data_IF_763334059621
#
_entry.id   IF_763334059621
#
_cell.length_a   1.000
_cell.length_b   1.000
_cell.length_c   1.000
_cell.angle_alpha   90.00
_cell.angle_beta   90.00
_cell.angle_gamma   90.00
#
_symmetry.space_group_name_H-M   'P 1'
#
loop_
_entity.id
_entity.type
_entity.pdbx_description
1 polymer ?
#
# COMPACT_ATOMS: atom_id res chain seq x y z
N UNK A 1 2.11 -15.11 14.79
CA UNK A 1 1.23 -15.33 13.25
C UNK A 1 1.07 -16.79 13.42
N UNK A 2 0.25 -17.40 12.75
CA UNK A 2 -0.18 -18.77 12.58
C UNK A 2 -0.48 -19.24 11.33
N UNK A 3 0.43 -20.26 11.01
CA UNK A 3 0.50 -20.30 9.39
C UNK A 3 -0.86 -21.26 8.84
N UNK A 4 -2.01 -21.35 8.59
CA UNK A 4 -3.35 -22.07 8.16
C UNK A 4 -3.22 -22.18 7.00
N UNK A 5 -2.21 -21.54 5.95
CA UNK A 5 -2.28 -22.65 4.79
C UNK A 5 -1.82 -23.70 4.31
N UNK A 6 -1.95 -23.90 3.48
CA UNK A 6 -1.29 -25.47 3.03
C UNK A 6 0.18 -25.30 2.48
N UNK A 7 1.07 -23.88 2.41
CA UNK A 7 2.19 -24.17 2.04
C UNK A 7 3.20 -23.22 2.70
N UNK A 8 3.86 -23.07 3.01
CA UNK A 8 4.73 -22.18 3.91
C UNK A 8 4.76 -20.97 3.35
N UNK A 9 4.86 -20.00 4.47
CA UNK A 9 4.86 -18.37 4.35
C UNK A 9 5.83 -17.71 5.53
N UNK A 10 5.92 -16.51 4.73
CA UNK A 10 6.60 -15.61 5.93
C UNK A 10 6.09 -14.30 5.60
N UNK A 11 6.06 -13.18 6.98
CA UNK A 11 5.83 -11.84 6.85
C UNK A 11 6.90 -11.40 7.32
N UNK A 12 6.91 -10.16 5.90
CA UNK A 12 7.78 -9.10 6.16
C UNK A 12 7.26 -7.70 6.80
N UNK A 13 8.12 -7.34 7.45
CA UNK A 13 7.67 -5.53 7.68
C UNK A 13 7.82 -4.88 7.07
N UNK A 14 7.78 -4.37 6.07
CA UNK A 14 8.02 -4.02 5.02
C UNK A 14 8.34 -1.77 5.58
N UNK A 15 9.62 -1.60 5.99
CA UNK A 15 9.85 -0.05 5.57
C UNK A 15 10.01 0.27 7.29
N UNK A 16 10.12 -0.39 8.00
CA UNK A 16 9.94 -0.22 9.59
C UNK A 16 11.12 -0.73 10.44
N UNK A 17 11.99 -0.12 10.92
CA UNK A 17 13.37 -0.42 11.51
C UNK A 17 12.87 -2.07 12.87
N UNK A 18 13.72 -3.01 12.50
CA UNK A 18 13.81 -3.59 13.74
C UNK A 18 14.90 -4.84 13.40
N UNK A 19 15.17 -6.21 14.89
CA UNK A 19 16.12 -6.70 14.72
C UNK A 19 15.64 -7.86 13.68
N UNK A 20 16.66 -8.03 12.46
CA UNK A 20 16.99 -8.70 11.71
C UNK A 20 16.10 -10.08 11.49
N UNK A 21 16.06 -10.94 12.36
CA UNK A 21 15.91 -11.80 12.77
C UNK A 21 14.15 -11.98 12.57
N UNK A 22 13.49 -10.95 13.21
CA UNK A 22 12.02 -10.71 13.06
C UNK A 22 11.63 -9.98 11.32
N UNK A 23 12.54 -10.08 10.93
CA UNK A 23 12.27 -9.08 9.79
C UNK A 23 11.43 -9.74 9.01
N UNK A 24 11.32 -10.96 8.47
CA UNK A 24 10.38 -12.09 7.94
C UNK A 24 10.73 -12.43 6.68
N UNK A 25 11.88 -12.40 6.46
CA UNK A 25 12.70 -12.88 4.73
C UNK A 25 13.17 -14.18 5.06
N UNK A 26 12.82 -15.14 5.01
CA UNK A 26 12.84 -16.62 5.28
C UNK A 26 14.39 -16.88 4.33
N UNK A 27 15.62 -17.33 5.27
CA UNK A 27 16.87 -17.83 4.67
C UNK A 27 17.60 -16.56 4.46
N UNK A 28 17.18 -15.30 4.90
CA UNK A 28 17.81 -13.76 4.47
C UNK A 28 17.92 -13.08 6.07
N UNK A 29 16.66 -13.20 7.13
CA UNK A 29 16.68 -12.50 8.23
C UNK A 29 17.72 -13.23 9.26
N UNK A 30 17.88 -12.75 9.51
CA UNK A 30 18.91 -13.20 10.78
C UNK A 30 20.40 -12.99 10.86
N UNK A 31 20.87 -13.44 11.51
CA UNK A 31 22.41 -13.61 11.09
C UNK A 31 23.31 -14.86 12.14
N UNK A 32 24.40 -15.02 11.11
CA UNK A 32 25.34 -16.53 11.94
C UNK A 32 24.15 -17.93 11.43
N UNK A 33 24.13 -18.27 12.21
CA UNK A 33 23.20 -19.52 13.04
C UNK A 33 21.76 -19.51 12.88
N UNK A 34 21.42 -18.23 13.02
CA UNK A 34 20.22 -17.93 13.80
C UNK A 34 19.45 -17.12 12.53
N UNK A 35 18.98 -17.98 11.42
CA UNK A 35 18.06 -17.50 10.11
C UNK A 35 16.72 -17.49 10.88
N UNK A 36 15.88 -17.29 10.45
CA UNK A 36 14.41 -17.02 10.48
C UNK A 36 14.30 -17.75 9.11
N UNK A 37 13.51 -19.01 9.35
CA UNK A 37 13.02 -19.96 8.61
C UNK A 37 10.78 -19.50 7.48
N UNK A 38 11.00 -20.52 6.85
CA UNK A 38 9.68 -19.96 6.23
C UNK A 38 8.94 -20.94 7.73
N UNK A 39 7.72 -20.34 7.90
CA UNK A 39 6.34 -21.66 8.91
C UNK A 39 6.04 -22.25 7.83
N UNK A 40 5.70 -23.17 8.35
CA UNK A 40 5.56 -24.42 7.73
C UNK A 40 3.79 -24.22 7.97
N UNK A 41 2.88 -25.50 7.59
CA UNK A 41 1.58 -25.59 7.47
C UNK A 41 0.97 -25.98 8.76
N UNK A 42 0.46 -25.60 9.77
CA UNK A 42 0.04 -25.84 11.22
C UNK A 42 1.20 -24.90 11.93
N UNK A 43 2.34 -24.87 11.33
CA UNK A 43 3.25 -23.74 12.59
C UNK A 43 2.99 -22.41 12.98
N UNK A 44 3.75 -21.95 13.88
CA UNK A 44 3.56 -20.50 14.30
C UNK A 44 4.89 -20.05 14.64
N UNK A 45 5.13 -18.29 14.26
CA UNK A 45 5.84 -17.61 14.61
C UNK A 45 5.80 -16.63 15.33
N UNK A 46 6.25 -15.92 16.47
CA UNK A 46 6.45 -15.16 17.16
C UNK A 46 7.42 -13.40 16.62
N UNK A 47 6.77 -12.49 16.05
CA UNK A 47 7.44 -11.31 15.39
C UNK A 47 7.32 -10.63 16.59
N UNK A 48 8.74 -10.53 17.05
CA UNK A 48 8.62 -9.13 18.47
C UNK A 48 9.51 -7.87 17.71
N UNK A 49 8.69 -6.72 17.83
CA UNK A 49 9.17 -5.56 17.66
C UNK A 49 8.75 -4.53 18.45
N UNK A 50 9.42 -3.29 18.39
CA UNK A 50 9.15 -2.22 19.19
C UNK A 50 9.23 -1.16 18.20
N UNK A 51 8.65 -0.55 17.31
CA UNK A 51 8.35 0.47 16.21
C UNK A 51 9.28 2.02 17.04
N UNK A 52 10.44 1.79 15.75
CA UNK A 52 11.11 2.99 16.81
C UNK A 52 10.45 4.60 16.30
N UNK A 53 9.56 4.64 15.57
CA UNK A 53 8.58 6.19 15.23
C UNK A 53 7.37 5.49 14.65
N UNK A 54 5.95 6.03 14.69
CA UNK A 54 5.22 6.51 14.36
C UNK A 54 5.15 6.75 12.74
N UNK A 55 3.92 6.05 11.78
CA UNK A 55 4.22 6.00 10.57
C UNK A 55 3.10 5.22 9.92
N UNK A 56 3.38 5.27 8.60
CA UNK A 56 2.19 4.10 7.68
C UNK A 56 3.23 3.29 6.84
N UNK A 57 3.33 1.80 7.50
CA UNK A 57 4.21 0.50 6.59
C UNK A 57 3.20 -0.47 6.17
N UNK A 58 3.59 -1.30 5.44
CA UNK A 58 3.11 -2.44 5.18
C UNK A 58 3.67 -3.68 5.88
N UNK A 59 2.62 -5.16 5.96
CA UNK A 59 3.23 -6.31 5.98
C UNK A 59 2.52 -6.79 4.88
N UNK A 60 3.52 -8.10 4.39
CA UNK A 60 3.10 -8.59 3.66
C UNK A 60 4.08 -9.92 3.75
N UNK A 61 3.82 -10.77 2.50
CA UNK A 61 4.62 -12.03 2.52
C UNK A 61 5.75 -12.03 1.75
N UNK A 62 6.97 -12.77 1.61
CA UNK A 62 7.84 -12.73 1.47
C UNK A 62 8.52 -14.23 0.92
N UNK A 63 7.58 -15.02 0.19
CA UNK A 63 7.54 -16.35 -0.21
C UNK A 63 6.77 -16.23 -1.62
N UNK A 64 7.09 -16.34 -2.87
CA UNK A 64 5.83 -16.97 -3.87
C UNK A 64 5.35 -15.03 -3.87
N UNK A 65 6.12 -14.33 -4.20
CA UNK A 65 5.25 -13.11 -3.94
C UNK A 65 4.00 -12.82 -4.71
N UNK A 66 4.39 -13.27 -5.78
CA UNK A 66 2.93 -13.08 -7.23
C UNK A 66 1.74 -14.07 -6.68
N UNK A 67 2.08 -15.32 -6.35
CA UNK A 67 0.62 -15.94 -5.48
C UNK A 67 0.18 -15.16 -4.39
N UNK A 68 0.92 -15.20 -3.42
CA UNK A 68 0.91 -14.89 -2.45
C UNK A 68 0.45 -13.88 -1.75
N UNK A 69 0.84 -12.61 -2.01
CA UNK A 69 0.94 -11.44 -2.33
C UNK A 69 -0.50 -11.03 -2.76
N UNK A 70 -0.52 -11.69 -4.36
CA UNK A 70 -2.01 -11.53 -4.82
C UNK A 70 -3.05 -12.29 -4.62
N UNK A 71 -2.74 -13.10 -3.91
CA UNK A 71 -4.51 -13.94 -3.10
C UNK A 71 -4.11 -12.53 -1.62
N UNK A 72 -4.10 -11.86 -1.30
CA UNK A 72 -4.33 -10.86 -0.38
C UNK A 72 -3.81 -11.04 1.09
N UNK A 73 -2.14 -11.76 1.01
CA UNK A 73 -1.06 -12.08 2.12
C UNK A 73 -0.62 -10.62 2.23
N UNK A 74 -0.80 -9.44 2.62
CA UNK A 74 -0.53 -8.27 2.76
C UNK A 74 -1.87 -7.24 3.92
N UNK A 75 -0.80 -6.57 4.13
CA UNK A 75 -1.64 -5.54 4.89
C UNK A 75 -0.95 -4.42 5.17
N UNK A 76 -1.65 -2.93 5.86
CA UNK A 76 -1.56 -1.87 6.36
C UNK A 76 -1.02 -2.53 7.90
N UNK A 77 0.52 -1.61 8.23
CA UNK A 77 0.43 -1.51 9.88
C UNK A 77 0.55 0.30 9.70
N UNK A 78 -0.24 0.17 10.59
CA UNK A 78 0.13 2.08 11.22
C UNK A 78 0.17 2.26 12.35
N UNK A 79 1.49 2.52 12.73
CA UNK A 79 1.73 2.85 13.76
C UNK A 79 1.89 4.06 14.35
N UNK A 80 0.91 4.42 15.58
CA UNK A 80 0.21 5.47 16.10
C UNK A 80 1.77 6.40 17.13
N UNK A 81 1.88 7.35 17.28
CA UNK A 81 2.21 8.19 18.42
C UNK A 81 1.60 7.55 19.49
N UNK A 82 2.26 7.87 21.01
CA UNK A 82 2.10 7.10 22.34
C UNK A 82 0.99 8.30 22.44
N UNK A 83 -0.02 7.39 23.11
CA UNK A 83 -1.43 8.12 23.43
C UNK A 83 -2.20 8.30 21.99
N UNK A 84 -1.97 8.19 21.24
CA UNK A 84 -2.91 8.37 20.02
C UNK A 84 -3.59 7.16 19.73
N UNK A 85 -5.00 6.93 19.21
CA UNK A 85 -6.14 6.13 18.44
C UNK A 85 -6.05 6.39 17.41
N UNK A 86 -6.10 5.42 16.41
CA UNK A 86 -6.89 5.26 14.86
C UNK A 86 -8.35 5.80 14.76
N UNK A 87 -8.56 6.65 13.97
CA UNK A 87 -9.33 7.00 14.14
C UNK A 87 -10.21 6.98 12.65
N UNK A 88 -11.02 5.75 12.13
CA UNK A 88 -11.22 5.63 10.87
C UNK A 88 -11.88 6.91 10.18
N UNK A 89 -12.69 7.66 10.43
CA UNK A 89 -13.75 8.72 10.23
C UNK A 89 -12.42 10.03 9.71
N UNK A 90 -11.18 10.18 10.11
CA UNK A 90 -10.54 10.99 9.84
C UNK A 90 -9.06 9.91 9.52
N UNK A 91 -8.46 9.63 9.23
CA UNK A 91 -7.57 9.03 8.78
C UNK A 91 -8.37 7.43 7.84
N UNK A 92 -8.06 7.64 7.04
CA UNK A 92 -8.24 6.96 5.42
C UNK A 92 -7.32 6.63 4.73
N UNK A 93 -6.91 4.81 5.03
CA UNK A 93 -6.13 4.26 4.13
C UNK A 93 -6.72 3.79 3.25
N UNK A 94 -5.62 3.61 2.00
CA UNK A 94 -5.68 3.39 0.50
C UNK A 94 -4.68 2.41 -0.24
N UNK A 95 -5.24 1.07 0.01
CA UNK A 95 -4.09 0.21 -0.51
C UNK A 95 -4.73 -0.18 -1.94
N UNK A 96 -3.30 0.33 -2.63
CA UNK A 96 -3.21 -0.14 -4.05
C UNK A 96 -3.01 -1.50 -4.08
N UNK A 97 -3.78 -2.64 -5.10
CA UNK A 97 -3.11 -3.60 -4.96
C UNK A 97 -3.84 -4.54 -6.14
N UNK A 98 -3.87 -5.55 -6.09
CA UNK A 98 -4.40 -6.62 -8.01
C UNK A 98 -4.95 -7.52 -7.19
N UNK A 99 -5.97 -8.40 -7.89
CA UNK A 99 -6.82 -9.79 -7.39
C UNK A 99 -6.29 -10.80 -8.52
N UNK A 100 -5.51 -11.94 -7.67
CA UNK A 100 -5.16 -13.16 -8.12
C UNK A 100 -3.77 -13.18 -8.66
N UNK A 101 -3.62 -14.28 -9.28
CA UNK A 101 -2.27 -14.06 -10.17
C UNK A 101 -2.74 -13.99 -11.38
N UNK A 102 -1.49 -13.93 -12.15
CA UNK A 102 -2.16 -13.46 -13.90
C UNK A 102 -2.98 -11.86 -14.15
N UNK A 103 -3.07 -11.82 -15.29
CA UNK A 103 -3.30 -10.62 -15.91
C UNK A 103 -4.51 -9.82 -14.93
N UNK A 104 -4.28 -8.96 -14.02
CA UNK A 104 -5.60 -8.96 -12.92
C UNK A 104 -5.53 -7.29 -13.22
N UNK A 105 -6.85 -7.02 -12.99
CA UNK A 105 -7.03 -5.13 -12.99
C UNK A 105 -6.47 -5.29 -11.44
N UNK A 106 -5.98 -3.55 -11.16
CA UNK A 106 -5.78 -3.31 -10.23
C UNK A 106 -7.26 -2.94 -9.03
N UNK A 107 -7.06 -3.49 -7.69
CA UNK A 107 -8.14 -2.89 -6.80
C UNK A 107 -7.39 -1.62 -6.03
N UNK A 108 -8.19 -1.21 -5.12
CA UNK A 108 -8.23 -0.37 -4.19
C UNK A 108 -8.83 -0.95 -3.00
N UNK A 109 -8.31 -0.89 -1.37
CA UNK A 109 -9.17 -1.58 -0.33
C UNK A 109 -9.59 -2.76 -0.61
N UNK A 110 -8.98 -3.79 -1.87
CA UNK A 110 -9.93 -5.32 -1.88
C UNK A 110 -11.01 -5.41 -3.10
N UNK A 111 -10.68 -4.27 -3.88
CA UNK A 111 -12.12 -4.05 -4.63
C UNK A 111 -12.09 -2.92 -5.94
N UNK A 112 -12.56 -3.41 -6.94
CA UNK A 112 -12.87 -2.70 -7.88
C UNK A 112 -13.68 -1.96 -7.77
N UNK A 113 -14.75 -1.81 -6.82
CA UNK A 113 -15.50 -0.60 -6.44
C UNK A 113 -15.69 -0.12 -5.47
N UNK A 114 -14.35 0.17 -4.34
CA UNK A 114 -14.33 0.21 -3.33
C UNK A 114 -15.59 1.09 -2.36
N UNK A 115 -15.95 1.42 -1.21
CA UNK A 115 -16.57 2.36 -0.08
C UNK A 115 -15.20 3.16 0.15
N UNK A 116 -15.02 4.07 -0.30
CA UNK A 116 -14.22 5.03 0.34
C UNK A 116 -15.00 5.88 1.70
N UNK A 117 -16.02 5.95 1.79
CA UNK A 117 -17.01 6.61 2.95
C UNK A 117 -17.47 8.64 2.83
N UNK A 118 -17.58 8.78 2.80
CA UNK A 118 -18.54 10.75 3.26
C UNK A 118 -17.29 11.23 3.71
N UNK A 119 -16.95 11.93 3.50
CA UNK A 119 -16.14 12.89 3.83
C UNK A 119 -16.90 14.57 4.18
N UNK A 120 -16.69 15.42 5.32
CA UNK A 120 -17.32 16.63 5.72
C UNK A 120 -16.68 17.92 5.35
N UNK A 121 -17.04 19.07 4.87
CA UNK A 121 -16.71 19.62 4.17
C UNK A 121 -15.22 20.61 5.54
N UNK A 122 -14.62 21.33 5.34
CA UNK A 122 -13.69 22.13 6.77
C UNK A 122 -13.30 20.69 7.41
N UNK A 123 -13.21 19.28 7.31
CA UNK A 123 -12.62 18.31 8.20
C UNK A 123 -11.59 17.61 7.39
N UNK A 124 -10.44 17.88 8.54
CA UNK A 124 -9.02 17.41 7.92
C UNK A 124 -8.93 15.66 7.97
N UNK A 125 -8.71 15.60 7.17
CA UNK A 125 -7.98 13.87 6.94
C UNK A 125 -7.15 13.76 7.04
N UNK A 126 -6.27 12.60 7.38
CA UNK A 126 -5.21 12.11 6.70
C UNK A 126 -5.26 10.34 5.76
N UNK A 127 -4.93 11.15 4.24
CA UNK A 127 -5.02 9.73 3.68
C UNK A 127 -4.12 9.01 3.46
N UNK A 128 -3.58 7.92 3.70
CA UNK A 128 -2.60 6.91 4.09
C UNK A 128 -2.52 6.02 2.62
N UNK A 129 -1.92 6.57 1.55
CA UNK A 129 -1.78 5.55 0.18
C UNK A 129 -0.45 4.28 0.60
N UNK A 130 -0.92 3.68 -0.14
CA UNK A 130 0.26 2.37 0.04
C UNK A 130 0.00 1.54 -1.57
N UNK A 131 0.92 1.76 -2.20
CA UNK A 131 0.98 0.24 -3.17
C UNK A 131 1.45 -0.57 -3.15
N UNK A 132 0.79 -2.07 -3.47
CA UNK A 132 1.34 -3.21 -3.13
C UNK A 132 1.03 -3.78 -4.40
N UNK A 133 0.95 -2.94 -5.22
CA UNK A 133 1.05 -4.06 -7.08
C UNK A 133 2.31 -4.66 -7.13
N UNK A 134 2.67 -5.93 -7.24
CA UNK A 134 4.44 -6.16 -7.40
C UNK A 134 4.73 -6.03 -8.76
N UNK A 135 4.24 -4.74 -9.55
CA UNK A 135 4.57 -4.76 -10.80
C UNK A 135 5.38 -4.00 -11.30
N UNK A 136 6.01 -3.45 -12.39
CA UNK A 136 6.07 -2.50 -12.98
C UNK A 136 4.75 -2.02 -13.90
N UNK A 137 5.00 -0.39 -14.67
CA UNK A 137 5.28 0.31 -13.63
C UNK A 137 4.70 1.18 -12.66
N UNK A 138 5.21 2.25 -11.99
CA UNK A 138 4.47 2.88 -10.77
C UNK A 138 2.90 2.85 -11.45
N UNK A 139 2.07 3.17 -9.73
CA UNK A 139 0.66 4.02 -10.48
C UNK A 139 0.54 4.77 -10.13
N UNK A 140 -0.13 5.23 -10.98
CA UNK A 140 -0.63 7.34 -10.75
C UNK A 140 -2.08 7.21 -10.04
N UNK A 141 -2.09 7.92 -9.11
CA UNK A 141 -3.17 8.42 -8.04
C UNK A 141 -3.42 9.95 -8.38
N UNK A 142 -4.95 10.15 -8.31
CA UNK A 142 -5.43 11.44 -8.31
C UNK A 142 -6.71 11.67 -7.60
N UNK A 143 -6.87 12.78 -6.87
CA UNK A 143 -8.08 13.49 -6.41
C UNK A 143 -8.27 15.11 -6.88
N UNK A 144 -9.89 14.31 -8.08
CA UNK A 144 -9.82 15.78 -8.34
C UNK A 144 -11.48 16.38 -8.40
N UNK A 145 -11.70 17.17 -8.55
CA UNK A 145 -12.95 18.03 -8.39
C UNK A 145 -13.10 19.05 -9.39
N UNK A 146 -14.65 18.67 -9.99
CA UNK A 146 -15.08 18.73 -11.36
C UNK A 146 -13.64 18.98 -12.45
N UNK A 147 -12.83 17.35 -12.75
CA UNK A 147 -12.52 17.52 -13.28
C UNK A 147 -10.71 18.02 -13.18
N UNK A 148 -10.70 18.82 -12.21
CA UNK A 148 -9.50 19.42 -11.78
C UNK A 148 -8.60 18.57 -10.57
N UNK A 149 -7.96 18.86 -10.44
CA UNK A 149 -6.39 18.15 -9.68
C UNK A 149 -7.26 19.43 -8.11
N UNK A 150 -7.37 18.32 -7.15
CA UNK A 150 -7.40 18.94 -6.08
C UNK A 150 -6.39 19.37 -5.21
N UNK A 151 -6.11 19.86 -4.12
CA UNK A 151 -4.83 19.98 -3.53
C UNK A 151 -4.52 19.49 -1.87
N UNK A 152 -3.58 18.92 -1.57
CA UNK A 152 -3.22 18.06 -0.52
C UNK A 152 -2.17 18.55 -0.23
N UNK A 153 -1.79 18.09 0.99
CA UNK A 153 -0.55 18.33 1.34
C UNK A 153 0.42 17.07 2.04
N UNK A 154 1.02 17.05 1.39
CA UNK A 154 2.27 15.68 2.12
C UNK A 154 2.77 16.25 3.19
N UNK A 155 2.69 14.74 3.93
CA UNK A 155 3.27 15.42 5.57
C UNK A 155 4.03 13.80 5.78
N UNK A 156 4.38 12.34 5.55
CA UNK A 156 5.33 11.52 5.53
C UNK A 156 5.19 10.89 3.89
N UNK A 157 6.37 10.12 4.23
CA UNK A 157 6.90 8.93 3.19
C UNK A 157 7.64 8.11 3.79
N UNK A 158 7.34 6.67 3.42
CA UNK A 158 7.65 5.23 3.71
C UNK A 158 7.49 5.25 5.46
N UNK A 159 7.05 6.01 5.83
CA UNK A 159 6.84 6.04 7.68
C UNK A 159 7.33 7.14 8.43
N UNK A 160 7.90 7.98 7.64
CA UNK A 160 9.01 8.89 7.89
C UNK A 160 8.08 10.20 7.40
N UNK A 161 8.41 11.55 8.64
CA UNK A 161 7.80 12.66 8.67
C UNK A 161 8.59 13.89 7.21
N UNK A 162 8.17 14.13 6.50
CA UNK A 162 8.62 14.69 5.46
C UNK A 162 8.89 16.28 6.05
N UNK A 163 10.74 16.45 5.35
CA UNK A 163 11.34 18.15 5.98
C UNK A 163 9.90 18.88 6.00
N UNK A 164 10.31 20.21 6.44
CA UNK A 164 8.96 21.42 6.66
C UNK A 164 8.80 22.14 4.99
N UNK A 165 9.65 22.09 4.79
CA UNK A 165 10.14 22.57 2.71
C UNK A 165 9.42 21.78 2.14
N UNK A 166 9.20 20.31 2.41
CA UNK A 166 8.59 19.05 1.31
C UNK A 166 7.17 19.05 1.46
N UNK A 167 6.70 20.10 2.61
CA UNK A 167 5.20 19.78 2.90
C UNK A 167 4.39 20.36 2.37
N UNK A 168 4.26 21.57 1.01
CA UNK A 168 3.65 22.87 0.56
C UNK A 168 2.21 21.99 0.19
N UNK A 169 1.48 22.66 -0.28
CA UNK A 169 -0.12 22.32 -0.74
C UNK A 169 0.36 22.08 -2.01
N UNK A 170 0.26 21.24 -2.43
CA UNK A 170 0.14 20.57 -4.22
C UNK A 170 -1.12 20.32 -4.77
N UNK A 171 -1.20 20.18 -5.97
CA UNK A 171 -1.85 19.24 -6.81
C UNK A 171 -1.96 17.61 -6.60
N UNK A 172 -3.04 17.19 -6.11
CA UNK A 172 -3.23 15.54 -5.26
C UNK A 172 -2.83 15.32 -6.90
N UNK A 173 -2.21 14.79 -7.18
CA UNK A 173 -1.36 13.72 -7.97
C UNK A 173 -0.01 13.29 -7.56
N UNK A 174 -0.19 11.86 -7.80
CA UNK A 174 0.75 11.15 -7.09
C UNK A 174 1.29 10.01 -8.09
N UNK A 175 2.55 9.70 -8.13
CA UNK A 175 3.29 8.25 -8.69
C UNK A 175 3.74 7.92 -7.95
N UNK A 176 3.03 6.38 -7.23
CA UNK A 176 3.79 5.67 -6.51
C UNK A 176 4.44 4.30 -6.90
N UNK A 177 5.48 3.85 -6.46
CA UNK A 177 5.86 3.41 -6.93
C UNK A 177 5.27 1.63 -5.78
N UNK A 178 5.72 0.22 -6.19
CA UNK A 178 5.27 -0.51 -5.05
C UNK A 178 6.15 -0.35 -3.86
N UNK A 179 5.13 -0.76 -3.25
CA UNK A 179 6.32 -0.89 -1.73
C UNK A 179 6.33 0.18 -0.79
N UNK A 180 6.28 1.99 -1.70
CA UNK A 180 5.85 2.87 -1.38
C UNK A 180 4.88 2.98 -0.39
N UNK A 181 4.80 4.07 0.60
CA UNK A 181 3.57 4.37 1.11
C UNK A 181 3.45 5.73 1.43
N UNK A 182 2.94 7.03 0.90
CA UNK A 182 2.39 8.07 1.72
C UNK A 182 1.67 8.41 2.27
N UNK A 183 1.73 9.93 2.89
CA UNK A 183 0.40 10.35 3.65
C UNK A 183 0.48 11.53 3.84
N UNK A 184 -0.64 11.66 3.25
CA UNK A 184 -1.06 13.41 2.88
C UNK A 184 -2.22 14.09 3.92
N UNK A 185 -2.55 15.18 4.14
CA UNK A 185 -3.31 15.88 4.64
C UNK A 185 -4.23 16.68 3.86
N UNK A 186 -5.33 16.15 3.73
CA UNK A 186 -6.53 16.89 3.01
C UNK A 186 -7.79 17.52 3.32
N UNK A 187 -7.93 18.51 2.72
CA UNK A 187 -9.36 19.07 3.63
C UNK A 187 -9.86 19.43 2.49
N UNK A 188 -11.19 18.90 2.52
CA UNK A 188 -12.75 19.38 1.72
C UNK A 188 -13.10 20.76 1.64
N UNK A 189 -12.76 21.59 0.96
CA UNK A 189 -13.22 23.30 1.10
C UNK A 189 -14.77 23.56 1.12
N UNK A 190 -15.87 22.54 0.35
CA UNK A 190 -17.02 22.63 0.47
C UNK A 190 -17.60 20.99 0.10
N UNK A 191 -18.97 21.15 0.44
CA UNK A 191 -19.56 20.07 -0.27
C UNK A 191 -19.62 19.98 -1.82
N UNK A 192 -19.39 18.64 -2.05
CA UNK A 192 -19.60 18.23 -3.44
C UNK A 192 -19.54 16.59 -3.58
N UNK A 193 -19.08 16.12 -5.05
CA UNK A 193 -18.10 15.19 -5.09
C UNK A 193 -16.61 15.37 -5.96
N UNK A 194 -16.00 14.32 -5.43
CA UNK A 194 -15.01 14.36 -5.54
C UNK A 194 -15.02 13.12 -6.53
N UNK A 195 -13.53 12.52 -7.46
CA UNK A 195 -13.30 11.75 -7.86
C UNK A 195 -11.30 11.49 -7.47
N UNK A 196 -11.92 10.22 -7.00
CA UNK A 196 -10.66 9.74 -6.77
C UNK A 196 -10.11 8.51 -8.10
N UNK A 197 -9.22 8.44 -8.23
CA UNK A 197 -8.83 7.85 -9.67
C UNK A 197 -7.00 7.18 -9.63
N UNK A 198 -7.08 5.89 -9.60
CA UNK A 198 -6.16 4.91 -9.28
C UNK A 198 -5.82 4.39 -10.72
N UNK A 199 -4.63 4.67 -11.96
CA UNK A 199 -4.30 4.31 -12.67
C UNK A 199 -2.79 3.36 -13.19
N UNK A 200 -3.39 2.06 -13.34
CA UNK A 200 -1.37 1.55 -13.62
C UNK A 200 -1.68 1.75 -15.18
N UNK A 201 -0.83 2.67 -15.61
CA UNK A 201 -0.56 2.67 -17.32
C UNK A 201 -0.04 1.51 -18.02
N UNK A 202 -0.31 1.26 -19.02
CA UNK A 202 -0.37 -0.14 -19.86
C UNK A 202 1.49 0.32 -20.07
N UNK A 203 1.81 -1.15 -20.24
CA UNK A 203 3.28 -1.48 -20.12
C UNK A 203 3.96 -2.95 -21.47
N UNK A 204 5.06 -2.74 -21.76
CA UNK A 204 5.51 -3.51 -22.25
C UNK A 204 6.08 -4.93 -20.85
N UNK A 205 5.83 -5.81 -20.70
CA UNK A 205 6.59 -6.35 -19.48
C UNK A 205 7.47 -7.61 -20.26
N UNK A 206 8.66 -7.30 -20.20
CA UNK A 206 10.00 -8.54 -20.56
C UNK A 206 9.12 -10.03 -19.99
N UNK A 207 8.88 -11.19 -20.96
CA UNK A 207 8.91 -11.93 -20.43
C UNK A 207 9.83 -12.67 -19.80
N UNK A 208 10.42 -12.11 -19.48
CA UNK A 208 11.77 -12.82 -18.48
C UNK A 208 11.12 -13.54 -17.47
N UNK A 209 9.79 -13.72 -16.84
CA UNK A 209 9.22 -14.40 -16.08
C UNK A 209 8.53 -16.10 -16.55
N UNK A 210 8.69 -15.94 -17.96
CA UNK A 210 8.27 -17.04 -18.72
C UNK A 210 9.55 -18.05 -19.37
N UNK A 211 10.00 -18.96 -18.68
CA UNK A 211 10.87 -20.08 -19.02
C UNK A 211 11.17 -20.21 -21.10
N UNK A 212 10.47 -19.14 -21.52
CA UNK A 212 10.79 -19.03 -23.08
C UNK A 212 11.54 -18.15 -23.84
N UNK A 213 12.01 -16.63 -23.12
CA UNK A 213 12.45 -15.75 -22.83
C UNK A 213 12.23 -14.57 -24.32
N UNK A 214 11.13 -14.81 -24.89
CA UNK A 214 10.79 -14.58 -26.20
C UNK A 214 9.43 -13.86 -26.33
N UNK A 215 8.69 -13.50 -25.54
CA UNK A 215 7.39 -12.86 -25.43
C UNK A 215 7.49 -11.40 -24.93
N UNK A 216 7.36 -10.61 -25.61
CA UNK A 216 6.42 -9.37 -24.37
C UNK A 216 5.28 -9.28 -24.97
N UNK A 217 4.60 -9.28 -23.43
CA UNK A 217 3.16 -8.93 -23.50
C UNK A 217 2.93 -7.41 -23.31
N UNK A 218 1.92 -7.02 -23.74
CA UNK A 218 1.52 -5.55 -23.47
C UNK A 218 0.41 -6.15 -22.48
N UNK A 219 0.60 -5.49 -21.42
CA UNK A 219 -0.47 -5.54 -20.19
C UNK A 219 -1.01 -3.90 -20.73
N UNK A 220 -2.47 -4.04 -20.58
CA UNK A 220 -3.38 -2.70 -20.99
C UNK A 220 -3.05 -2.20 -19.19
N UNK A 221 -3.71 -0.80 -19.55
CA UNK A 221 -4.40 0.16 -18.23
C UNK A 221 -5.12 -0.43 -17.58
N UNK A 222 -4.67 -0.63 -16.15
CA UNK A 222 -6.03 -0.60 -15.04
C UNK A 222 -6.41 0.86 -14.93
N UNK A 223 -7.47 0.60 -15.02
CA UNK A 223 -8.00 1.95 -13.50
C UNK A 223 -8.97 1.26 -12.52
N UNK A 224 -9.09 1.86 -11.37
CA UNK A 224 -10.34 2.28 -10.58
C UNK A 224 -10.75 3.64 -10.04
N UNK A 225 -11.82 3.73 -10.41
CA UNK A 225 -12.41 5.54 -10.17
C UNK A 225 -13.42 5.12 -9.27
N UNK A 226 -13.17 6.22 -8.11
CA UNK A 226 -14.57 5.89 -6.78
C UNK A 226 -15.15 7.53 -6.90
N UNK A 227 -15.92 7.82 -6.95
CA UNK A 227 -16.67 9.12 -6.08
C UNK A 227 -16.97 9.21 -5.09
N UNK A 228 -16.35 10.23 -4.18
CA UNK A 228 -16.78 10.60 -2.96
C UNK A 228 -17.71 11.80 -2.72
N UNK A 229 -18.51 11.41 -1.63
CA UNK A 229 -19.35 12.87 -1.57
C UNK A 229 -18.69 13.54 -0.44
N UNK A 230 -18.39 14.78 -0.38
CA UNK A 230 -18.79 15.93 0.71
C UNK A 230 -19.78 16.36 1.41
N UNK A 231 -20.11 16.33 2.03
CA UNK A 231 -21.24 16.67 2.99
C UNK A 231 -21.28 17.67 3.78
N UNK A 232 -21.71 19.09 4.13
CA UNK A 232 -21.46 19.80 5.11
C UNK A 232 -21.18 19.82 6.03
#
# INVERSE_FOLDING_TARGET
MVNRLPEPLTVHWHGIELESYFDGVAGVSGTGDRLMLAIASGESFVARMTPPRAGTFIYHTHIDDIKQLSSGLYGPLIVLPPGEKFDPDTDRVLVISRAGPGETPIWLNGSRSPEIGTLIAGQKYRLRIINIVPENPPVDISLQIAGMAAAWRPIAKDGAELPAGQRELCPAQLTIAVGETYDFEFRPERAGELALEVVRPANWFPAEFTPSHKVVELRPESRVAVKIVVQE
#
